data_IF_803190299982
#
_entry.id   IF_803190299982
#
_cell.length_a   1.000
_cell.length_b   1.000
_cell.length_c   1.000
_cell.angle_alpha   90.00
_cell.angle_beta   90.00
_cell.angle_gamma   90.00
#
_symmetry.space_group_name_H-M   'P 1'
#
loop_
_entity.id
_entity.type
_entity.pdbx_description
1 polymer ?
#
# COMPACT_ATOMS: atom_id res chain seq x y z
N UNK A 1 -19.11 -8.76 41.87
CA UNK A 1 -18.33 -7.16 43.25
C UNK A 1 -17.14 -7.68 43.36
N UNK A 2 -16.23 -7.73 42.42
CA UNK A 2 -14.67 -8.00 42.60
C UNK A 2 -14.06 -6.21 43.38
N UNK A 3 -13.48 -6.87 44.92
CA UNK A 3 -13.18 -5.56 45.72
C UNK A 3 -13.21 -4.05 45.23
N UNK A 4 -13.81 -3.29 45.30
CA UNK A 4 -13.61 -1.37 45.43
C UNK A 4 -13.95 -1.59 43.82
N UNK A 5 -13.94 -2.20 42.73
CA UNK A 5 -14.31 -1.59 40.83
C UNK A 5 -15.73 -1.99 40.86
N UNK A 6 -16.05 -1.42 39.79
CA UNK A 6 -17.50 -1.77 38.98
C UNK A 6 -17.04 -1.89 37.54
N UNK A 7 -17.61 -3.11 37.23
CA UNK A 7 -17.12 -3.64 36.05
C UNK A 7 -18.21 -3.22 34.86
N UNK A 8 -18.37 -2.97 33.86
CA UNK A 8 -19.10 -2.85 33.01
C UNK A 8 -18.85 -3.50 31.63
N UNK A 9 -19.32 -4.76 31.33
CA UNK A 9 -19.16 -5.22 30.19
C UNK A 9 -19.58 -4.30 29.03
N UNK A 10 -19.16 -3.19 28.52
CA UNK A 10 -19.56 -2.87 27.33
C UNK A 10 -18.95 -3.73 26.43
N UNK A 11 -19.47 -4.47 25.25
CA UNK A 11 -19.74 -5.42 24.29
C UNK A 11 -18.73 -4.73 22.98
N UNK A 12 -18.19 -5.37 22.58
CA UNK A 12 -17.65 -4.42 20.61
C UNK A 12 -17.70 -3.41 20.59
N UNK A 13 -17.44 -1.96 21.11
CA UNK A 13 -17.48 -0.36 20.15
C UNK A 13 -17.05 -0.46 19.54
N UNK A 14 -17.33 0.02 18.29
CA UNK A 14 -17.02 0.38 17.18
C UNK A 14 -15.83 1.76 17.39
N UNK A 15 -14.91 1.62 15.95
CA UNK A 15 -13.45 2.73 16.11
C UNK A 15 -14.08 3.85 16.67
N UNK A 16 -13.31 4.46 17.24
CA UNK A 16 -13.71 6.04 17.48
C UNK A 16 -13.50 6.50 19.17
N UNK A 17 -13.81 7.99 18.85
CA UNK A 17 -13.43 8.85 20.47
C UNK A 17 -14.77 8.74 21.23
N UNK A 18 -15.02 8.24 22.19
CA UNK A 18 -15.97 7.89 23.20
C UNK A 18 -15.42 8.67 24.63
N UNK A 19 -16.64 9.86 25.20
CA UNK A 19 -16.78 10.35 26.11
C UNK A 19 -18.13 9.67 26.88
N UNK A 20 -17.85 9.37 28.34
CA UNK A 20 -18.21 8.91 29.52
C UNK A 20 -18.27 10.22 30.66
N UNK A 21 -19.86 9.99 31.00
CA UNK A 21 -20.00 10.64 32.42
C UNK A 21 -20.37 9.61 33.71
N UNK A 22 -19.61 9.73 34.69
CA UNK A 22 -20.23 8.79 36.24
C UNK A 22 -20.79 9.96 36.42
N UNK A 23 -21.62 9.36 37.43
CA UNK A 23 -22.81 10.26 38.24
C UNK A 23 -23.00 9.32 39.96
N UNK A 24 -22.29 10.20 40.62
CA UNK A 24 -22.81 9.85 41.89
C UNK A 24 -23.66 10.69 42.98
N UNK A 25 -24.71 9.77 43.45
CA UNK A 25 -25.42 10.33 44.86
C UNK A 25 -24.45 10.26 45.89
N UNK A 26 -23.99 10.89 46.59
CA UNK A 26 -23.53 11.02 47.79
C UNK A 26 -24.32 12.10 48.31
N UNK A 27 -24.44 12.51 49.44
CA UNK A 27 -24.90 12.97 50.90
C UNK A 27 -25.16 14.24 50.22
N UNK A 28 -26.34 14.04 49.93
CA UNK A 28 -27.25 15.19 49.14
C UNK A 28 -26.86 16.44 47.78
N UNK A 29 -25.08 15.74 47.49
CA UNK A 29 -24.90 15.94 46.70
C UNK A 29 -24.37 15.29 44.86
N UNK A 30 -24.82 15.77 44.26
CA UNK A 30 -24.83 14.88 42.62
C UNK A 30 -23.23 15.13 42.60
N UNK A 31 -22.27 14.37 42.48
CA UNK A 31 -20.92 14.31 41.89
C UNK A 31 -21.02 13.51 40.63
N UNK A 32 -20.82 14.67 39.76
CA UNK A 32 -20.09 14.31 38.46
C UNK A 32 -18.47 14.14 37.67
N UNK A 33 -18.33 13.18 37.21
CA UNK A 33 -16.79 13.10 36.24
C UNK A 33 -16.85 12.39 35.51
N UNK A 34 -16.35 13.25 34.31
CA UNK A 34 -16.56 13.41 32.42
C UNK A 34 -14.92 12.32 32.66
N UNK A 35 -14.99 11.79 31.65
CA UNK A 35 -13.57 11.19 31.04
C UNK A 35 -13.80 10.95 29.71
N UNK A 36 -12.60 10.50 28.81
CA UNK A 36 -12.34 10.50 27.38
C UNK A 36 -11.76 9.62 27.26
N UNK A 37 -12.13 8.29 26.33
CA UNK A 37 -11.08 7.24 25.82
C UNK A 37 -11.33 6.97 24.13
N UNK A 38 -10.07 6.87 23.88
CA UNK A 38 -10.24 6.41 21.98
C UNK A 38 -10.25 5.08 22.04
N UNK A 39 -10.87 4.18 20.68
CA UNK A 39 -10.44 2.97 20.35
C UNK A 39 -9.77 3.22 19.43
N UNK A 40 -8.77 2.72 18.78
CA UNK A 40 -8.00 2.53 17.87
C UNK A 40 -8.26 1.09 17.17
N UNK A 41 -8.23 1.23 15.58
CA UNK A 41 -8.02 -0.48 15.09
C UNK A 41 -6.97 -1.14 15.21
N UNK A 42 -7.27 -2.37 15.72
CA UNK A 42 -6.37 -2.93 15.93
C UNK A 42 -6.11 -3.67 14.77
N UNK A 43 -4.59 -3.65 14.08
CA UNK A 43 -4.15 -3.49 12.87
C UNK A 43 -3.41 -5.53 13.47
N UNK A 44 -4.13 -6.56 13.00
CA UNK A 44 -3.74 -7.33 13.73
C UNK A 44 -2.47 -7.69 12.46
N UNK A 45 -2.24 -7.44 11.00
CA UNK A 45 -1.58 -7.61 10.59
C UNK A 45 0.18 -7.32 10.93
N UNK A 46 0.14 -6.05 12.17
CA UNK A 46 1.48 -5.61 12.84
C UNK A 46 1.82 -6.78 13.27
N UNK A 47 0.75 -7.41 14.54
CA UNK A 47 0.91 -8.16 15.63
C UNK A 47 1.51 -9.71 15.08
N UNK A 48 0.88 -9.92 13.82
CA UNK A 48 0.84 -11.68 13.95
C UNK A 48 1.53 -11.25 12.43
N UNK A 49 2.71 -11.23 12.22
CA UNK A 49 3.67 -11.54 10.93
C UNK A 49 3.63 -12.42 9.92
N UNK A 50 2.84 -14.14 10.69
CA UNK A 50 2.65 -14.88 9.86
C UNK A 50 1.69 -15.03 8.81
N UNK A 51 1.73 -15.05 7.80
CA UNK A 51 0.46 -15.06 6.64
C UNK A 51 -0.50 -16.18 6.65
N UNK A 52 -1.79 -16.12 7.13
CA UNK A 52 -2.67 -17.08 7.15
C UNK A 52 -3.37 -17.11 5.77
N UNK A 53 -2.42 -18.26 5.31
CA UNK A 53 -2.94 -18.92 4.54
C UNK A 53 -4.54 -19.43 4.18
N UNK A 54 -5.01 -19.84 5.26
CA UNK A 54 -6.62 -20.10 5.12
C UNK A 54 -7.22 -18.96 5.27
N UNK A 55 -7.09 -17.31 5.82
CA UNK A 55 -7.99 -16.57 5.57
C UNK A 55 -7.53 -15.77 4.05
N UNK A 56 -6.36 -16.04 3.42
CA UNK A 56 -6.18 -15.72 2.19
C UNK A 56 -7.36 -15.97 1.33
N UNK A 57 -6.89 -17.78 1.53
CA UNK A 57 -7.84 -18.24 0.55
C UNK A 57 -9.18 -17.87 0.37
N UNK A 58 -9.82 -17.80 2.01
CA UNK A 58 -11.06 -17.52 1.44
C UNK A 58 -11.47 -15.90 0.89
N UNK A 59 -10.51 -15.38 1.84
CA UNK A 59 -10.84 -14.48 0.33
C UNK A 59 -10.21 -14.19 -0.60
N UNK A 60 -9.47 -14.73 -1.35
CA UNK A 60 -9.66 -15.35 -3.17
C UNK A 60 -10.75 -15.64 -3.23
N UNK A 61 -11.38 -16.28 -2.96
CA UNK A 61 -12.72 -17.06 -3.29
C UNK A 61 -13.59 -16.32 -2.96
N UNK A 62 -13.31 -15.50 -1.85
CA UNK A 62 -14.56 -14.30 -1.74
C UNK A 62 -14.79 -13.18 -2.92
N UNK A 63 -13.14 -12.83 -3.57
CA UNK A 63 -13.27 -12.27 -4.28
C UNK A 63 -13.02 -12.65 -6.06
N UNK A 64 -13.50 -13.59 -6.62
CA UNK A 64 -13.56 -14.97 -7.45
C UNK A 64 -11.78 -14.73 -7.85
N UNK A 65 -11.02 -14.46 -7.06
CA UNK A 65 -9.62 -15.10 -7.00
C UNK A 65 -9.38 -16.75 -6.89
N UNK A 66 -8.41 -17.32 -7.67
CA UNK A 66 -7.89 -18.32 -7.28
C UNK A 66 -6.32 -18.27 -6.49
N UNK A 67 -5.93 -19.24 -5.64
CA UNK A 67 -4.70 -19.18 -4.77
C UNK A 67 -4.03 -20.75 -5.67
N UNK A 68 -2.95 -20.37 -5.86
CA UNK A 68 -2.35 -21.22 -6.31
C UNK A 68 -1.08 -21.64 -5.02
N UNK A 69 -0.70 -23.09 -4.29
CA UNK A 69 0.33 -23.27 -4.02
C UNK A 69 1.65 -23.16 -4.93
N UNK A 70 2.37 -23.15 -3.81
CA UNK A 70 3.78 -23.67 -4.86
C UNK A 70 4.22 -24.65 -5.55
N UNK A 71 3.05 -25.91 -5.92
CA UNK A 71 3.43 -27.21 -6.63
C UNK A 71 2.57 -26.45 -7.47
N UNK A 72 1.23 -26.08 -7.88
CA UNK A 72 0.44 -25.88 -8.56
C UNK A 72 0.88 -24.80 -9.93
N UNK A 73 2.41 -24.35 -10.06
CA UNK A 73 2.51 -23.96 -11.19
C UNK A 73 1.62 -24.01 -12.63
N UNK A 74 1.85 -25.43 -13.04
CA UNK A 74 1.31 -25.93 -13.74
C UNK A 74 -0.27 -25.65 -14.20
N UNK A 75 -1.59 -25.51 -12.89
CA UNK A 75 -2.33 -24.95 -13.30
C UNK A 75 -2.30 -23.47 -12.87
N UNK A 76 -1.21 -22.69 -12.23
CA UNK A 76 -1.20 -21.38 -13.02
C UNK A 76 -0.93 -20.66 -14.35
N UNK A 77 -0.38 -21.55 -15.05
CA UNK A 77 -0.28 -21.54 -16.49
C UNK A 77 -1.14 -21.61 -16.97
N UNK A 78 -2.33 -22.59 -17.15
CA UNK A 78 -3.35 -22.83 -17.55
C UNK A 78 -4.31 -21.99 -17.36
N UNK A 79 -4.61 -21.54 -15.72
CA UNK A 79 -5.75 -20.38 -15.02
C UNK A 79 -5.30 -18.96 -15.98
N UNK A 80 -3.78 -18.72 -16.04
CA UNK A 80 -3.60 -17.53 -16.83
C UNK A 80 -3.78 -17.28 -18.27
N UNK A 81 -3.88 -18.68 -18.93
CA UNK A 81 -3.95 -18.99 -20.41
C UNK A 81 -5.36 -18.67 -20.74
N UNK A 82 -6.36 -18.97 -19.69
CA UNK A 82 -7.56 -19.41 -19.97
C UNK A 82 -8.67 -18.03 -20.22
N UNK A 83 -7.95 -17.14 -19.06
CA UNK A 83 -8.37 -15.78 -19.30
C UNK A 83 -7.85 -15.36 -19.94
N UNK A 84 -8.62 -14.80 -20.99
CA UNK A 84 -8.57 -14.01 -22.17
C UNK A 84 -9.20 -12.42 -21.91
N UNK A 85 -8.55 -12.24 -20.59
CA UNK A 85 -8.96 -11.06 -20.09
C UNK A 85 -7.99 -10.26 -19.02
N UNK A 86 -6.70 -10.97 -19.83
CA UNK A 86 -5.21 -10.21 -19.43
C UNK A 86 -5.47 -9.37 -20.81
N UNK A 87 -5.86 -8.41 -20.10
CA UNK A 87 -6.08 -7.10 -21.40
C UNK A 87 -4.72 -6.70 -20.60
N UNK A 88 -3.49 -6.09 -21.05
CA UNK A 88 -2.35 -5.84 -20.36
C UNK A 88 -3.33 -4.52 -19.72
N UNK A 89 -3.12 -4.54 -18.41
CA UNK A 89 -3.38 -3.18 -17.85
C UNK A 89 -2.14 -2.40 -18.01
N UNK A 90 -2.15 -1.11 -18.87
CA UNK A 90 -0.46 -0.99 -19.16
C UNK A 90 -0.85 0.42 -18.09
N UNK A 91 0.21 -0.06 -16.91
CA UNK A 91 0.93 0.72 -16.13
C UNK A 91 1.61 1.56 -16.78
N UNK A 92 0.86 3.14 -17.60
CA UNK A 92 1.72 4.25 -17.79
C UNK A 92 3.00 5.10 -16.67
N UNK A 93 3.36 3.93 -16.38
CA UNK A 93 4.02 4.79 -15.26
C UNK A 93 5.05 5.79 -16.28
N UNK A 94 4.33 7.30 -15.71
CA UNK A 94 5.13 8.58 -16.69
C UNK A 94 6.41 8.42 -16.36
N UNK A 95 7.00 7.55 -16.07
CA UNK A 95 8.78 7.92 -16.19
C UNK A 95 8.93 8.46 -16.73
N UNK A 96 9.34 9.83 -16.79
CA UNK A 96 9.89 11.20 -17.56
C UNK A 96 11.20 10.77 -17.46
N UNK A 97 11.54 9.51 -18.32
CA UNK A 97 13.15 9.57 -18.53
C UNK A 97 13.66 10.72 -19.45
N UNK A 98 14.36 11.25 -18.32
CA UNK A 98 15.27 12.43 -18.95
C UNK A 98 16.03 12.01 -19.94
N UNK A 99 15.18 12.89 -21.47
CA UNK A 99 16.00 12.80 -22.46
C UNK A 99 17.52 12.62 -22.97
N UNK A 100 18.00 12.99 -21.55
CA UNK A 100 19.73 12.89 -21.31
C UNK A 100 20.32 11.78 -21.76
N UNK A 101 19.65 10.70 -20.69
CA UNK A 101 19.73 9.01 -20.55
C UNK A 101 20.25 8.69 -22.14
N UNK A 102 20.03 8.83 -22.83
CA UNK A 102 20.40 8.28 -24.42
C UNK A 102 22.01 9.66 -24.47
N UNK A 103 22.77 8.28 -23.85
CA UNK A 103 24.46 8.19 -23.98
C UNK A 103 24.81 8.64 -25.75
N UNK A 104 23.68 8.49 -26.77
CA UNK A 104 24.01 8.12 -28.40
C UNK A 104 23.86 9.66 -28.49
N UNK A 105 23.34 10.44 -27.91
CA UNK A 105 22.44 12.26 -28.57
C UNK A 105 24.21 13.09 -28.11
N UNK A 106 24.81 12.77 -27.10
CA UNK A 106 26.20 13.05 -26.93
C UNK A 106 27.22 12.71 -28.06
N UNK A 107 27.02 11.30 -28.44
CA UNK A 107 28.24 11.30 -29.44
C UNK A 107 27.87 12.08 -30.28
N UNK A 108 26.58 12.17 -31.42
CA UNK A 108 26.24 12.81 -32.32
C UNK A 108 26.29 14.16 -32.54
N UNK A 109 26.53 14.73 -31.20
CA UNK A 109 26.90 16.18 -30.96
C UNK A 109 28.51 16.43 -30.88
N UNK A 110 29.15 15.36 -30.15
CA UNK A 110 30.45 15.25 -30.64
C UNK A 110 30.77 15.60 -31.50
N UNK A 111 30.39 13.98 -32.35
CA UNK A 111 30.80 14.02 -34.08
C UNK A 111 30.50 15.34 -34.98
N UNK A 112 29.10 15.84 -34.69
CA UNK A 112 29.39 17.31 -35.39
C UNK A 112 29.97 18.08 -35.19
N UNK A 113 30.48 18.48 -34.01
CA UNK A 113 31.53 19.05 -33.88
C UNK A 113 32.87 19.00 -34.65
N UNK A 114 33.07 17.61 -34.14
CA UNK A 114 34.62 17.38 -34.97
C UNK A 114 34.61 17.47 -36.35
N UNK A 115 33.01 17.16 -36.73
CA UNK A 115 33.04 17.54 -38.83
C UNK A 115 33.11 18.66 -38.61
N UNK A 116 32.75 19.70 -38.20
CA UNK A 116 32.13 21.09 -38.23
C UNK A 116 33.87 21.91 -38.52
N UNK A 117 34.72 21.27 -36.86
CA UNK A 117 35.95 21.87 -37.08
C UNK A 117 37.05 21.31 -37.99
N UNK A 118 36.43 19.83 -38.49
CA UNK A 118 37.11 19.41 -39.98
C UNK A 118 37.38 20.20 -40.75
N UNK A 119 35.77 20.16 -41.26
CA UNK A 119 35.21 21.20 -42.94
C UNK A 119 36.07 22.78 -42.44
N UNK A 120 35.59 23.51 -40.94
CA UNK A 120 36.36 24.38 -40.90
C UNK A 120 37.70 24.40 -41.06
N UNK A 121 38.72 23.61 -40.85
CA UNK A 121 40.50 23.12 -40.63
C UNK A 121 40.59 22.90 -42.35
N UNK A 122 39.54 22.40 -43.19
CA UNK A 122 39.91 22.50 -44.75
C UNK A 122 39.41 23.46 -45.58
N UNK A 123 38.19 23.97 -45.20
CA UNK A 123 37.81 25.44 -45.92
C UNK A 123 38.22 26.37 -45.64
N UNK A 124 38.98 26.42 -44.19
CA UNK A 124 39.81 28.03 -43.55
C UNK A 124 41.33 28.06 -43.76
N UNK A 125 42.07 27.16 -44.88
CA UNK A 125 43.08 27.15 -45.28
C UNK A 125 43.12 27.39 -46.63
N UNK A 126 42.49 28.54 -47.20
CA UNK A 126 42.90 28.81 -48.22
C UNK A 126 42.70 29.90 -48.37
#
# INVERSE_FOLDING_TARGET
KKGNAYFLDAKTLPVGNYTYRAQVFADGRQLNYNGQFSIQPIQLELYQTTANHNLLRKLSQSLGGMTFGPEQFTELEEAIRAKDTIKPVLYQTSKTRSVIHFKWIFFLLLFLLTVEWFCRRYFGAY
#
